data_IF_588662586745
#
_entry.id   IF_588662586745
#
_cell.length_a   1.000
_cell.length_b   1.000
_cell.length_c   1.000
_cell.angle_alpha   90.00
_cell.angle_beta   90.00
_cell.angle_gamma   90.00
#
_symmetry.space_group_name_H-M   'P 1'
#
loop_
_entity.id
_entity.type
_entity.pdbx_description
1 polymer ?
#
# COMPACT_ATOMS: atom_id res chain seq x y z
N UNK A 1 -58.10 -11.79 18.20
CA UNK A 1 -58.68 -11.57 16.99
C UNK A 1 -59.05 -9.85 16.60
N UNK A 2 -59.04 -10.23 14.90
CA UNK A 2 -58.51 -8.88 14.00
C UNK A 2 -59.55 -8.00 14.63
N UNK A 3 -58.67 -7.01 14.83
CA UNK A 3 -59.73 -5.18 14.45
C UNK A 3 -59.51 -4.53 12.82
N UNK A 4 -60.74 -4.07 12.64
CA UNK A 4 -61.11 -3.66 11.10
C UNK A 4 -60.71 -2.01 11.01
N UNK A 5 -60.90 -1.35 10.21
CA UNK A 5 -61.16 -0.15 10.17
C UNK A 5 -60.19 1.06 9.59
N UNK A 6 -60.23 2.51 9.21
CA UNK A 6 -60.93 2.52 7.74
C UNK A 6 -60.25 3.24 7.18
N UNK A 7 -60.04 3.79 5.52
CA UNK A 7 -59.22 4.95 4.87
C UNK A 7 -60.26 5.97 4.89
N UNK A 8 -59.91 7.11 4.49
CA UNK A 8 -60.40 8.33 3.92
C UNK A 8 -59.79 9.83 4.79
N UNK A 9 -58.97 11.20 4.06
CA UNK A 9 -60.05 12.25 3.77
C UNK A 9 -58.88 13.06 2.84
N UNK A 10 -59.69 13.62 2.42
CA UNK A 10 -58.49 14.97 1.05
C UNK A 10 -58.86 16.18 1.73
N UNK A 11 -57.78 16.85 1.35
CA UNK A 11 -58.12 18.68 1.43
C UNK A 11 -57.10 19.37 1.12
N UNK A 12 -57.49 20.23 0.40
CA UNK A 12 -56.56 21.07 -0.04
C UNK A 12 -56.15 22.58 -0.29
N UNK A 13 -55.20 23.58 -0.42
CA UNK A 13 -54.91 24.79 -0.40
C UNK A 13 -53.66 25.04 -1.32
N UNK A 14 -53.44 25.38 -2.39
CA UNK A 14 -53.79 26.94 -3.14
C UNK A 14 -53.06 27.73 -2.25
N UNK A 15 -51.71 28.84 -2.10
CA UNK A 15 -51.55 29.33 -3.54
C UNK A 15 -50.12 30.26 -3.45
N UNK A 16 -49.28 31.00 -3.94
CA UNK A 16 -49.60 30.79 -5.88
C UNK A 16 -47.87 31.15 -5.86
N UNK A 17 -47.88 31.91 -7.35
CA UNK A 17 -46.60 32.14 -7.67
C UNK A 17 -46.08 33.31 -8.77
N UNK A 18 -45.38 34.37 -8.63
CA UNK A 18 -44.57 35.47 -9.64
C UNK A 18 -43.48 35.55 -9.75
N UNK A 19 -43.60 35.77 -11.09
CA UNK A 19 -41.75 36.14 -11.95
C UNK A 19 -42.13 37.89 -12.36
N UNK A 20 -40.89 38.35 -12.02
CA UNK A 20 -40.50 39.27 -13.09
C UNK A 20 -39.07 39.51 -13.65
N UNK A 21 -38.90 40.13 -14.86
CA UNK A 21 -37.44 39.96 -15.32
C UNK A 21 -36.99 41.39 -15.40
N UNK A 22 -35.72 41.45 -15.81
CA UNK A 22 -34.68 43.01 -17.04
C UNK A 22 -33.95 42.86 -16.28
N UNK A 23 -32.81 42.93 -16.68
CA UNK A 23 -31.76 43.61 -17.40
C UNK A 23 -31.08 45.03 -16.72
N UNK A 24 -29.39 45.02 -16.83
CA UNK A 24 -28.62 46.15 -17.79
C UNK A 24 -28.05 47.23 -16.52
N UNK A 25 -26.57 47.53 -16.81
CA UNK A 25 -26.02 48.52 -16.81
C UNK A 25 -24.80 49.31 -16.00
N UNK A 26 -23.66 49.22 -15.99
CA UNK A 26 -22.39 50.38 -15.76
C UNK A 26 -22.75 50.97 -14.82
N UNK A 27 -21.95 51.31 -13.92
CA UNK A 27 -20.73 52.31 -13.77
C UNK A 27 -19.92 52.26 -12.91
N UNK A 28 -18.58 52.77 -13.31
CA UNK A 28 -17.66 53.20 -12.56
C UNK A 28 -17.45 54.44 -11.56
N UNK A 29 -16.78 54.51 -10.47
CA UNK A 29 -16.91 55.53 -10.13
C UNK A 29 -15.17 55.78 -9.30
N UNK A 30 -14.60 56.85 -10.19
CA UNK A 30 -13.20 57.46 -9.59
C UNK A 30 -12.74 57.81 -8.54
N UNK A 31 -12.00 57.88 -8.12
CA UNK A 31 -11.24 58.79 -6.97
C UNK A 31 -9.77 59.47 -7.46
N UNK A 32 -10.16 60.70 -7.73
CA UNK A 32 -8.73 61.44 -7.54
C UNK A 32 -8.40 62.05 -6.35
N UNK A 33 -6.66 61.44 -6.59
CA UNK A 33 -5.61 62.35 -5.85
C UNK A 33 -4.39 62.57 -6.45
N UNK A 34 -4.31 63.97 -7.20
CA UNK A 34 -3.39 64.33 -7.34
C UNK A 34 -2.54 64.70 -6.61
N UNK A 35 -0.81 64.15 -6.45
CA UNK A 35 -0.01 65.04 -6.09
C UNK A 35 1.34 64.79 -6.64
N UNK A 36 1.91 66.20 -7.29
CA UNK A 36 3.11 65.61 -8.05
C UNK A 36 4.64 66.00 -7.37
N UNK A 37 5.48 65.38 -7.91
CA UNK A 37 6.31 65.52 -7.35
C UNK A 37 7.63 65.21 -8.58
N UNK A 38 8.91 65.86 -9.18
CA UNK A 38 10.23 65.47 -10.05
C UNK A 38 10.42 64.17 -11.38
N UNK A 39 10.75 64.25 -11.91
CA UNK A 39 10.87 63.63 -12.77
C UNK A 39 12.54 63.28 -12.67
N UNK A 40 12.63 62.01 -12.86
CA UNK A 40 14.20 61.10 -12.77
C UNK A 40 14.08 60.08 -13.87
N UNK A 41 14.56 60.25 -14.86
CA UNK A 41 15.10 58.98 -15.59
C UNK A 41 14.59 58.04 -16.02
N UNK A 42 14.26 57.59 -16.91
CA UNK A 42 13.73 55.81 -17.40
C UNK A 42 14.65 55.47 -17.86
N UNK A 43 15.53 54.36 -16.80
CA UNK A 43 16.37 53.28 -17.26
C UNK A 43 15.29 52.06 -17.54
N UNK A 44 15.78 51.64 -18.98
CA UNK A 44 14.57 50.62 -19.34
C UNK A 44 14.94 49.39 -19.16
N UNK A 45 14.56 48.49 -17.83
CA UNK A 45 15.20 47.60 -17.36
C UNK A 45 13.90 46.00 -18.09
N UNK A 46 14.49 45.65 -18.95
CA UNK A 46 13.52 44.36 -19.72
C UNK A 46 13.25 42.86 -18.83
N UNK A 47 12.10 43.39 -18.65
CA UNK A 47 11.72 41.70 -17.57
C UNK A 47 11.84 40.55 -18.38
N UNK A 48 12.58 39.71 -18.91
CA UNK A 48 12.71 38.60 -19.65
C UNK A 48 12.06 37.60 -18.42
N UNK A 49 11.00 37.13 -18.28
CA UNK A 49 9.76 36.67 -17.70
C UNK A 49 11.05 34.90 -18.03
N UNK A 50 11.29 34.65 -17.12
CA UNK A 50 11.39 33.03 -17.06
C UNK A 50 10.57 32.09 -16.93
N UNK A 51 9.84 31.46 -18.11
CA UNK A 51 8.75 30.54 -17.19
C UNK A 51 9.44 29.50 -16.85
N UNK A 52 9.40 29.00 -15.78
CA UNK A 52 10.31 27.90 -15.38
C UNK A 52 9.41 26.36 -16.09
N UNK A 53 9.64 26.03 -16.92
CA UNK A 53 8.88 24.69 -17.09
C UNK A 53 9.39 23.79 -16.60
N UNK A 54 8.73 23.58 -15.10
CA UNK A 54 8.84 22.23 -14.66
C UNK A 54 8.82 21.06 -15.43
N UNK A 55 10.27 20.61 -15.84
CA UNK A 55 10.23 19.32 -16.47
C UNK A 55 9.70 17.64 -15.76
N UNK A 56 8.67 17.96 -15.65
CA UNK A 56 7.77 16.52 -15.49
C UNK A 56 8.51 15.51 -15.95
N UNK A 57 9.32 15.27 -15.29
CA UNK A 57 10.36 13.56 -15.19
C UNK A 57 9.06 12.80 -15.90
N UNK A 58 8.70 12.67 -16.48
CA UNK A 58 7.75 11.58 -17.46
C UNK A 58 8.76 10.06 -17.21
N UNK A 59 8.29 9.31 -16.41
CA UNK A 59 9.21 7.43 -16.37
C UNK A 59 8.14 7.48 -17.69
N UNK A 60 8.99 6.67 -18.14
CA UNK A 60 8.80 6.30 -19.51
C UNK A 60 7.64 5.21 -19.39
N UNK A 61 6.78 5.72 -20.41
CA UNK A 61 5.36 4.47 -20.25
C UNK A 61 5.41 3.27 -20.77
N UNK A 62 5.26 2.79 -19.92
CA UNK A 62 5.79 1.19 -20.21
C UNK A 62 4.43 1.14 -20.99
N UNK A 63 4.41 0.80 -22.60
CA UNK A 63 3.39 0.11 -22.92
C UNK A 63 4.74 -0.57 -24.17
N UNK A 64 3.64 -2.07 -24.75
CA UNK A 64 2.81 -2.11 -25.03
C UNK A 64 2.86 -4.14 -25.60
N UNK A 65 3.11 -4.39 -24.53
CA UNK A 65 2.89 -5.88 -24.65
C UNK A 65 2.70 -7.04 -23.37
N UNK A 66 1.90 -7.26 -22.86
CA UNK A 66 1.81 -8.62 -21.99
C UNK A 66 2.41 -10.12 -22.49
N UNK A 67 3.01 -9.83 -23.09
CA UNK A 67 3.85 -11.07 -23.87
C UNK A 67 5.02 -10.99 -23.03
N UNK A 68 5.72 -12.26 -22.81
CA UNK A 68 6.76 -13.09 -22.43
C UNK A 68 7.16 -13.99 -23.25
N UNK A 69 8.47 -14.34 -23.62
CA UNK A 69 9.14 -15.38 -23.83
C UNK A 69 9.11 -16.65 -23.12
N UNK A 70 9.27 -17.69 -23.88
CA UNK A 70 8.62 -18.75 -23.36
C UNK A 70 10.03 -19.40 -22.27
N UNK A 71 11.15 -18.74 -22.92
CA UNK A 71 12.73 -18.82 -22.20
C UNK A 71 12.53 -17.92 -20.87
N UNK A 72 12.20 -16.35 -20.61
CA UNK A 72 11.94 -16.08 -19.55
C UNK A 72 11.09 -16.54 -18.83
N UNK A 73 9.60 -17.10 -19.55
CA UNK A 73 8.68 -18.24 -18.38
C UNK A 73 9.47 -19.27 -17.44
N UNK A 74 10.18 -19.47 -18.29
CA UNK A 74 10.88 -21.09 -17.75
C UNK A 74 11.37 -20.60 -16.59
N UNK A 75 12.71 -19.68 -16.84
CA UNK A 75 13.52 -18.89 -15.24
C UNK A 75 12.71 -19.11 -14.22
N UNK A 76 11.51 -17.89 -14.60
CA UNK A 76 10.81 -17.61 -13.42
C UNK A 76 10.20 -18.57 -12.70
N UNK A 77 9.74 -19.77 -13.36
CA UNK A 77 8.63 -20.53 -13.11
C UNK A 77 9.73 -21.69 -12.18
N UNK A 78 11.14 -21.82 -12.94
CA UNK A 78 12.18 -22.81 -12.02
C UNK A 78 12.72 -21.98 -10.90
N UNK A 79 12.74 -20.52 -10.87
CA UNK A 79 13.58 -20.04 -10.11
C UNK A 79 12.15 -20.07 -8.78
N UNK A 80 11.10 -20.12 -8.87
CA UNK A 80 9.72 -19.61 -8.16
C UNK A 80 9.99 -21.26 -7.47
N UNK A 81 9.73 -22.43 -8.48
CA UNK A 81 10.17 -23.43 -7.46
C UNK A 81 11.12 -24.03 -6.51
N UNK A 82 12.24 -24.03 -7.34
CA UNK A 82 13.45 -23.82 -6.40
C UNK A 82 13.20 -23.16 -4.92
N UNK A 83 12.52 -21.80 -4.96
CA UNK A 83 12.52 -21.17 -3.55
C UNK A 83 11.06 -22.11 -2.82
N UNK A 84 10.20 -22.46 -3.79
CA UNK A 84 9.00 -23.08 -3.07
C UNK A 84 9.67 -24.52 -2.46
N UNK A 85 10.47 -25.32 -2.74
CA UNK A 85 10.78 -26.21 -2.60
C UNK A 85 11.79 -26.24 -1.34
N UNK A 86 12.80 -25.27 -1.34
CA UNK A 86 13.80 -24.72 -0.46
C UNK A 86 12.69 -24.11 1.01
N UNK A 87 11.54 -23.90 0.86
CA UNK A 87 10.91 -23.43 1.89
C UNK A 87 10.03 -24.64 2.66
N UNK A 88 9.48 -25.49 1.58
CA UNK A 88 8.96 -26.79 2.24
C UNK A 88 9.95 -27.70 2.87
N UNK A 89 11.37 -27.73 2.16
CA UNK A 89 12.16 -28.65 2.96
C UNK A 89 12.54 -27.63 4.28
N UNK A 90 12.79 -26.90 4.55
CA UNK A 90 13.02 -25.79 5.65
C UNK A 90 11.74 -26.26 6.89
N UNK A 91 10.49 -26.30 6.03
CA UNK A 91 9.26 -26.27 6.94
C UNK A 91 9.00 -28.10 7.80
N UNK A 92 9.69 -28.85 6.75
CA UNK A 92 9.54 -30.07 6.79
C UNK A 92 10.40 -30.31 8.50
N UNK A 93 11.85 -29.73 8.21
CA UNK A 93 12.61 -29.74 9.46
C UNK A 93 12.44 -29.75 10.88
N UNK A 94 10.83 -28.72 10.99
CA UNK A 94 10.33 -28.82 11.99
C UNK A 94 9.41 -29.45 12.57
N UNK A 95 8.92 -30.45 11.93
CA UNK A 95 8.23 -31.55 12.12
C UNK A 95 6.81 -31.13 11.58
N UNK A 96 5.33 -32.39 11.67
CA UNK A 96 4.39 -32.13 10.59
C UNK A 96 3.41 -30.85 11.42
N UNK A 97 3.87 -30.22 12.90
CA UNK A 97 3.54 -29.01 13.15
C UNK A 97 3.69 -27.62 12.83
N UNK A 98 4.50 -27.51 11.42
CA UNK A 98 5.00 -26.59 10.63
C UNK A 98 4.11 -26.11 10.04
N UNK A 99 3.83 -24.43 10.82
CA UNK A 99 2.42 -23.93 10.39
C UNK A 99 3.36 -23.33 8.53
N UNK A 100 2.31 -23.45 7.88
CA UNK A 100 2.16 -22.87 6.54
C UNK A 100 2.66 -21.57 6.51
N UNK A 101 3.95 -21.62 5.06
CA UNK A 101 4.01 -20.01 5.35
C UNK A 101 3.88 -19.82 3.78
N UNK A 102 3.25 -18.30 3.41
CA UNK A 102 2.68 -17.85 2.12
C UNK A 102 4.06 -17.33 1.45
N UNK A 103 4.30 -17.69 0.02
CA UNK A 103 5.19 -16.98 -0.64
C UNK A 103 4.81 -15.88 -0.94
N UNK A 104 5.21 -14.45 -0.94
CA UNK A 104 5.09 -13.48 -1.41
C UNK A 104 6.12 -12.66 -2.37
N UNK A 105 5.72 -12.96 -4.02
CA UNK A 105 6.58 -12.95 -4.98
C UNK A 105 6.56 -11.18 -5.07
N UNK A 106 8.09 -10.78 -5.16
CA UNK A 106 8.30 -9.45 -4.66
C UNK A 106 8.76 -8.97 -6.15
N UNK A 107 7.72 -8.65 -6.77
CA UNK A 107 7.85 -7.78 -8.19
C UNK A 107 7.98 -6.32 -8.74
N UNK A 108 8.24 -5.69 -7.78
CA UNK A 108 9.10 -3.95 -8.02
C UNK A 108 9.98 -4.17 -9.15
N UNK A 109 9.85 -3.36 -10.01
CA UNK A 109 10.89 -3.08 -11.02
C UNK A 109 10.52 -4.14 -12.01
N UNK A 110 9.77 -4.95 -12.00
CA UNK A 110 9.26 -6.00 -13.18
C UNK A 110 7.87 -5.57 -14.07
N UNK A 111 8.70 -5.86 -15.20
CA UNK A 111 7.26 -5.59 -16.11
C UNK A 111 5.74 -6.07 -15.64
N UNK A 112 4.94 -6.73 -16.30
CA UNK A 112 3.94 -7.02 -16.24
C UNK A 112 3.55 -8.29 -16.85
N UNK A 113 4.35 -8.77 -17.63
CA UNK A 113 4.70 -9.97 -18.25
C UNK A 113 5.71 -10.42 -17.49
N UNK A 114 6.32 -10.46 -16.62
CA UNK A 114 7.27 -11.27 -15.43
C UNK A 114 5.82 -12.10 -14.72
N UNK A 115 5.05 -11.32 -14.24
CA UNK A 115 4.19 -11.42 -13.42
C UNK A 115 2.91 -12.48 -13.87
N UNK A 116 2.67 -12.20 -15.18
CA UNK A 116 1.88 -12.62 -15.76
C UNK A 116 2.19 -13.79 -16.14
N UNK A 117 3.46 -14.37 -16.54
CA UNK A 117 4.20 -15.43 -16.68
C UNK A 117 4.14 -16.14 -15.48
N UNK A 118 4.60 -15.82 -14.50
CA UNK A 118 4.80 -16.58 -13.14
C UNK A 118 3.63 -17.08 -12.84
N UNK A 119 2.55 -16.20 -13.03
CA UNK A 119 0.93 -16.55 -12.47
C UNK A 119 0.27 -17.58 -13.83
N UNK A 120 0.70 -17.58 -15.18
CA UNK A 120 0.30 -17.95 -15.54
C UNK A 120 0.72 -20.19 -15.78
N UNK A 121 1.87 -19.59 -15.38
CA UNK A 121 2.58 -21.02 -15.54
C UNK A 121 2.52 -22.01 -14.20
N UNK A 122 2.20 -21.38 -13.06
CA UNK A 122 2.71 -21.72 -11.83
C UNK A 122 1.24 -21.74 -10.96
N UNK A 123 0.71 -20.94 -11.46
CA UNK A 123 -0.61 -20.72 -10.71
C UNK A 123 -0.39 -19.76 -9.25
N UNK A 124 0.79 -19.28 -9.27
CA UNK A 124 0.99 -18.40 -8.31
C UNK A 124 0.12 -16.73 -8.30
N UNK A 125 -0.13 -16.71 -6.87
CA UNK A 125 -1.21 -15.50 -6.74
C UNK A 125 -1.06 -14.40 -6.14
N UNK A 126 -0.08 -14.48 -5.41
CA UNK A 126 0.45 -13.36 -3.91
C UNK A 126 1.66 -12.90 -4.74
N UNK A 127 1.30 -11.60 -4.93
CA UNK A 127 2.59 -10.33 -5.81
C UNK A 127 2.75 -9.25 -4.64
N UNK A 128 4.13 -8.84 -4.27
CA UNK A 128 4.22 -7.74 -3.12
C UNK A 128 4.86 -6.52 -4.30
N UNK A 129 4.01 -5.62 -3.74
CA UNK A 129 4.86 -4.11 -4.30
C UNK A 129 5.28 -2.76 -3.47
N UNK A 130 6.32 -2.37 -3.93
CA UNK A 130 6.47 -1.02 -3.34
C UNK A 130 6.15 -0.10 -3.63
N UNK A 131 5.32 0.28 -4.62
CA UNK A 131 5.27 1.60 -5.67
C UNK A 131 3.66 1.33 -5.60
N UNK A 132 3.61 2.54 -5.00
CA UNK A 132 1.80 2.89 -5.48
C UNK A 132 1.51 3.19 -6.95
N UNK A 133 1.75 3.76 -7.53
CA UNK A 133 1.85 3.91 -9.04
C UNK A 133 1.36 2.74 -10.06
N UNK A 134 2.95 1.96 -9.45
CA UNK A 134 3.13 0.70 -10.51
C UNK A 134 2.38 -0.44 -9.79
N UNK A 135 1.42 -0.56 -8.29
CA UNK A 135 0.72 -1.56 -8.26
C UNK A 135 -0.83 -0.73 -8.77
N UNK A 136 -1.08 -0.04 -9.27
CA UNK A 136 -2.22 0.48 -9.07
C UNK A 136 -2.02 0.38 -10.50
N UNK A 137 -1.23 0.15 -11.67
CA UNK A 137 -1.11 0.07 -13.16
C UNK A 137 -0.98 -1.53 -13.53
N UNK A 138 -0.21 -2.17 -12.45
CA UNK A 138 -0.21 -3.31 -13.05
C UNK A 138 -1.67 -4.10 -12.05
N UNK A 139 -2.45 -3.81 -11.25
CA UNK A 139 -3.66 -4.28 -10.98
C UNK A 139 -4.70 -4.18 -11.91
N UNK A 140 -4.75 -3.42 -12.85
CA UNK A 140 -5.43 -3.01 -13.78
C UNK A 140 -5.37 -4.11 -15.24
N UNK A 141 -4.28 -4.57 -15.39
CA UNK A 141 -3.69 -4.75 -16.38
C UNK A 141 -3.57 -6.60 -16.25
N UNK A 142 -3.35 -6.72 -15.08
CA UNK A 142 -3.55 -8.22 -14.66
C UNK A 142 -4.69 -8.93 -14.54
N UNK A 143 -4.86 -10.06 -13.58
CA UNK A 143 -5.71 -10.89 -13.72
C UNK A 143 -6.38 -10.59 -12.09
N UNK A 144 -7.36 -10.52 -11.91
CA UNK A 144 -8.20 -10.02 -10.78
C UNK A 144 -8.42 -10.79 -9.52
N UNK A 145 -8.05 -12.11 -9.93
CA UNK A 145 -8.01 -13.18 -8.80
C UNK A 145 -6.42 -13.06 -7.79
N UNK A 146 -5.52 -12.51 -8.12
CA UNK A 146 -4.00 -11.75 -7.97
C UNK A 146 -3.93 -10.89 -6.60
N UNK A 147 -3.86 -11.77 -5.69
CA UNK A 147 -3.82 -11.18 -4.10
C UNK A 147 -2.54 -10.77 -4.28
N UNK A 148 -2.90 -9.15 -4.46
CA UNK A 148 -1.84 -8.19 -4.30
C UNK A 148 -1.21 -7.32 -2.27
N UNK A 149 -0.03 -7.80 -2.70
CA UNK A 149 0.61 -7.65 -0.71
C UNK A 149 1.21 -5.78 -1.17
N UNK A 150 0.64 -4.73 -0.61
CA UNK A 150 1.68 -3.87 -0.47
C UNK A 150 2.40 -3.57 0.65
N UNK A 151 3.74 -3.54 -0.04
CA UNK A 151 5.12 -3.43 0.85
C UNK A 151 6.16 -2.84 0.83
N UNK A 152 5.91 -1.19 0.19
CA UNK A 152 6.23 -0.25 0.31
C UNK A 152 5.65 0.67 1.28
N UNK A 153 6.65 1.76 1.40
CA UNK A 153 6.14 2.64 2.57
C UNK A 153 4.89 3.85 2.63
N UNK A 154 4.06 3.57 2.84
CA UNK A 154 2.68 4.24 2.66
C UNK A 154 2.55 5.59 3.25
N UNK A 155 2.18 6.62 1.75
CA UNK A 155 2.41 8.00 1.86
C UNK A 155 0.64 8.11 3.07
N UNK A 156 0.49 8.94 3.71
CA UNK A 156 -1.00 9.67 3.76
C UNK A 156 -2.42 9.96 3.16
N UNK A 157 -1.45 10.91 1.88
CA UNK A 157 -1.69 10.70 0.40
C UNK A 157 -1.86 9.85 -0.79
N UNK A 158 -1.60 8.69 -0.32
CA UNK A 158 -1.25 7.85 -1.01
C UNK A 158 -2.83 6.49 -0.49
N UNK A 159 -2.94 6.68 0.47
CA UNK A 159 -4.06 5.48 1.23
C UNK A 159 -5.46 5.42 0.25
N UNK A 160 -5.97 6.55 -0.28
CA UNK A 160 -6.84 6.42 -1.28
C UNK A 160 -6.84 5.57 -2.56
N UNK A 161 -6.06 5.84 -3.04
CA UNK A 161 -5.15 5.02 -4.12
C UNK A 161 -5.12 3.76 -4.20
N UNK A 162 -4.65 3.43 -3.04
CA UNK A 162 -4.43 1.90 -2.51
C UNK A 162 -5.22 1.36 -2.01
N UNK A 163 -6.10 1.87 -1.08
CA UNK A 163 -7.51 0.97 -1.07
C UNK A 163 -8.60 0.81 -1.93
N UNK A 164 -8.73 1.66 -3.27
CA UNK A 164 -9.17 1.54 -4.27
C UNK A 164 -8.95 0.45 -5.13
N UNK A 165 -7.86 -0.62 -4.98
CA UNK A 165 -7.15 -1.25 -6.00
C UNK A 165 -8.35 -2.72 -5.23
N UNK A 166 -9.25 -3.29 -5.88
CA UNK A 166 -10.32 -3.89 -5.54
C UNK A 166 -9.34 -5.70 -5.13
N UNK A 167 -8.76 -5.96 -6.05
CA UNK A 167 -7.68 -7.20 -5.64
C UNK A 167 -6.84 -7.09 -4.66
N UNK A 168 -6.66 -5.97 -3.34
CA UNK A 168 -5.42 -5.67 -2.78
C UNK A 168 -6.14 -6.58 -1.36
N UNK A 169 -4.94 -7.32 -1.16
CA UNK A 169 -5.11 -8.74 -0.29
C UNK A 169 -4.70 -8.08 1.17
N UNK A 170 -3.49 -7.39 1.43
CA UNK A 170 -3.42 -6.63 2.27
C UNK A 170 -2.06 -5.16 2.18
N UNK A 171 -2.26 -4.29 2.99
CA UNK A 171 -0.99 -3.32 3.61
C UNK A 171 0.00 -4.06 4.46
N UNK A 172 1.13 -3.83 4.54
CA UNK A 172 2.16 -4.76 5.33
C UNK A 172 2.51 -3.60 6.10
N UNK A 173 2.57 -2.32 6.15
CA UNK A 173 3.39 -1.24 6.13
C UNK A 173 2.67 0.10 7.20
N UNK A 174 1.49 -0.55 8.33
CA UNK A 174 1.18 0.22 8.88
C UNK A 174 1.68 0.48 10.27
N UNK A 175 2.74 1.75 10.27
CA UNK A 175 3.26 2.23 10.80
C UNK A 175 3.01 3.02 12.21
N UNK A 176 1.52 2.80 12.42
CA UNK A 176 1.12 4.27 13.25
C UNK A 176 -0.38 4.28 13.18
N UNK A 177 -0.98 4.71 14.30
CA UNK A 177 -2.28 5.25 14.55
C UNK A 177 -2.96 6.11 14.03
N UNK A 178 -2.28 7.52 12.88
CA UNK A 178 -2.41 8.41 11.87
C UNK A 178 -2.69 7.64 10.88
N UNK A 179 -1.56 6.52 10.61
CA UNK A 179 -1.97 5.79 9.31
C UNK A 179 -2.75 4.72 9.50
N UNK A 180 -3.27 4.07 10.30
CA UNK A 180 -4.61 3.32 10.01
C UNK A 180 -5.71 4.23 10.04
N UNK A 181 -6.17 5.41 10.75
CA UNK A 181 -6.95 6.04 10.36
C UNK A 181 -7.24 6.63 9.18
N UNK A 182 -6.15 7.01 8.59
CA UNK A 182 -6.42 7.62 7.20
C UNK A 182 -6.59 6.19 6.47
N UNK A 183 -5.84 5.16 6.39
CA UNK A 183 -6.44 4.23 5.57
C UNK A 183 -7.74 3.98 5.49
N UNK A 184 -8.55 3.56 7.02
CA UNK A 184 -9.84 3.23 7.48
C UNK A 184 -10.86 4.40 6.36
N UNK A 185 -10.47 5.23 6.63
CA UNK A 185 -11.17 6.41 5.84
C UNK A 185 -10.74 6.57 4.33
N UNK A 186 -10.01 6.22 4.07
CA UNK A 186 -9.59 5.38 2.98
C UNK A 186 -10.64 4.29 2.08
N UNK A 187 -10.57 3.35 2.87
CA UNK A 187 -11.71 2.03 2.80
C UNK A 187 -12.94 2.74 2.43
N UNK A 188 -13.50 3.60 3.18
CA UNK A 188 -14.86 4.01 2.79
C UNK A 188 -14.95 4.67 2.21
N UNK A 189 -13.60 5.58 1.62
CA UNK A 189 -13.44 6.22 0.14
C UNK A 189 -13.98 5.62 -1.39
N UNK A 190 -13.55 4.50 -0.88
CA UNK A 190 -13.08 2.99 -2.21
C UNK A 190 -14.57 2.60 -1.74
N UNK A 191 -15.44 2.32 -0.77
CA UNK A 191 -16.16 1.54 -0.79
C UNK A 191 -16.51 0.17 -1.16
N UNK A 192 -14.79 -0.32 -0.24
CA UNK A 192 -14.74 -1.76 0.08
C UNK A 192 -16.00 -2.42 0.37
N UNK A 193 -16.04 -3.63 0.33
CA UNK A 193 -17.16 -4.73 0.16
C UNK A 193 -16.08 -5.30 1.69
N UNK A 194 -15.19 -5.71 2.18
CA UNK A 194 -14.75 -6.08 2.94
C UNK A 194 -13.63 -5.39 3.65
N UNK A 195 -13.47 -5.78 5.08
CA UNK A 195 -12.22 -4.99 5.58
C UNK A 195 -10.53 -5.49 5.00
N UNK A 196 -10.56 -4.09 5.21
CA UNK A 196 -8.98 -4.21 4.30
C UNK A 196 -7.96 -5.09 5.56
N UNK A 197 -7.21 -6.37 4.74
CA UNK A 197 -6.35 -6.78 5.98
C UNK A 197 -5.24 -5.99 5.88
N UNK A 198 -4.29 -5.70 6.88
CA UNK A 198 -3.09 -4.76 7.40
C UNK A 198 -2.09 -5.95 8.07
N UNK A 199 -1.25 -5.42 8.16
CA UNK A 199 -0.02 -5.52 9.26
C UNK A 199 0.57 -4.32 9.87
N UNK A 200 0.88 -4.38 10.88
CA UNK A 200 1.50 -3.27 11.78
C UNK A 200 3.52 -3.46 11.28
N UNK A 201 3.71 -2.49 10.93
CA UNK A 201 5.29 -2.64 10.32
C UNK A 201 5.92 -1.97 11.49
N UNK A 202 6.72 -3.17 12.64
CA UNK A 202 7.69 -2.71 13.56
C UNK A 202 9.38 -2.86 13.23
N UNK A 203 9.95 -1.86 13.70
CA UNK A 203 11.44 -1.26 13.58
C UNK A 203 11.98 -2.34 14.65
N UNK A 204 12.04 -3.51 14.26
CA UNK A 204 12.59 -4.92 15.24
C UNK A 204 14.68 -4.10 15.96
N UNK A 205 14.83 -3.65 14.53
CA UNK A 205 16.18 -3.51 15.22
C UNK A 205 16.88 -2.45 15.43
N UNK A 206 15.85 -1.58 16.13
CA UNK A 206 16.62 -0.82 17.25
C UNK A 206 17.26 0.81 16.11
N UNK A 207 17.43 1.10 14.86
CA UNK A 207 17.74 1.99 14.40
C UNK A 207 16.66 2.99 13.91
N UNK A 208 17.33 4.14 14.52
CA UNK A 208 16.67 5.43 14.12
C UNK A 208 16.09 5.12 12.55
N UNK A 209 16.54 5.34 11.89
CA UNK A 209 16.44 5.53 9.99
C UNK A 209 15.61 4.44 9.49
N UNK A 210 15.27 3.38 10.05
CA UNK A 210 14.37 2.36 9.76
C UNK A 210 13.07 2.91 9.93
N UNK A 211 11.95 3.00 9.14
CA UNK A 211 10.64 2.59 9.19
C UNK A 211 10.01 1.72 9.99
N UNK A 212 8.93 1.97 10.61
CA UNK A 212 8.33 1.07 11.62
C UNK A 212 8.34 1.84 12.80
N UNK A 213 6.73 1.13 13.30
CA UNK A 213 6.69 1.56 14.87
C UNK A 213 7.91 1.55 15.82
N UNK A 214 7.96 1.52 16.76
CA UNK A 214 9.05 0.74 18.00
C UNK A 214 7.84 -0.59 18.69
N UNK A 215 9.05 -1.54 19.09
CA UNK A 215 8.19 -2.08 19.52
C UNK A 215 7.29 -1.86 21.05
N UNK A 216 7.26 -1.09 21.42
CA UNK A 216 6.69 -0.54 22.85
C UNK A 216 5.27 -0.30 22.21
N UNK A 217 5.49 0.41 21.12
CA UNK A 217 4.18 1.14 20.78
C UNK A 217 3.37 0.64 19.95
N UNK A 218 3.68 -0.51 19.90
CA UNK A 218 2.98 -1.51 18.63
C UNK A 218 1.54 -2.25 19.37
N UNK A 219 1.21 -2.70 20.72
CA UNK A 219 0.39 -2.79 21.25
C UNK A 219 -1.19 -1.49 21.35
N UNK A 220 -0.08 0.04 21.46
CA UNK A 220 -1.21 1.23 21.15
C UNK A 220 -1.94 1.37 20.23
N UNK A 221 -0.71 0.56 19.17
CA UNK A 221 -1.21 1.05 17.68
C UNK A 221 -2.37 -0.56 17.36
N UNK A 222 -2.15 -1.40 17.65
CA UNK A 222 -2.91 -2.50 17.57
C UNK A 222 -4.35 -2.54 18.29
N UNK A 223 -4.42 -1.90 19.63
CA UNK A 223 -5.64 -1.50 20.51
C UNK A 223 -6.54 -0.21 19.33
N UNK A 224 -5.62 0.93 18.78
CA UNK A 224 -6.32 1.84 18.61
C UNK A 224 -7.18 1.29 16.73
N UNK A 225 -6.46 0.03 16.15
CA UNK A 225 -7.25 -0.46 14.94
C UNK A 225 -8.28 -1.15 15.39
N UNK A 226 -8.41 -1.73 16.48
CA UNK A 226 -8.54 -3.35 16.81
C UNK A 226 -10.46 -1.79 17.12
N UNK A 227 -10.00 -1.08 17.73
CA UNK A 227 -11.24 -0.32 18.49
C UNK A 227 -11.65 0.79 17.40
N UNK A 228 -10.91 1.22 16.69
CA UNK A 228 -11.55 2.60 15.84
C UNK A 228 -11.11 2.86 14.57
N UNK A 229 -10.58 1.45 13.48
CA UNK A 229 -10.80 1.41 12.11
C UNK A 229 -11.51 -0.06 11.99
N UNK A 230 -12.71 0.59 12.34
CA UNK A 230 -13.80 -0.93 11.22
C UNK A 230 -13.51 -1.42 10.26
N UNK A 231 -13.33 -0.24 8.92
CA UNK A 231 -12.84 -1.00 7.69
C UNK A 231 -10.99 -1.95 7.60
N UNK A 232 -10.53 -1.80 8.97
CA UNK A 232 -9.46 -2.73 8.26
C UNK A 232 -9.53 -4.11 9.05
N UNK A 233 -8.57 -4.96 8.97
CA UNK A 233 -8.52 -6.32 9.66
C UNK A 233 -7.45 -6.49 9.89
N UNK A 234 -6.57 -6.25 11.12
CA UNK A 234 -5.41 -6.39 12.24
C UNK A 234 -5.07 -7.68 11.58
N UNK A 235 -3.85 -8.15 10.75
CA UNK A 235 -4.07 -9.68 10.29
C UNK A 235 -2.63 -10.22 10.74
N UNK A 236 -2.11 -9.03 11.45
CA UNK A 236 -0.13 -9.75 11.63
C UNK A 236 0.30 -8.43 11.97
N UNK A 237 1.65 -8.83 11.80
CA UNK A 237 3.13 -8.06 12.03
C UNK A 237 4.20 -7.90 11.06
N UNK A 238 5.01 -7.08 10.72
CA UNK A 238 5.95 -7.15 9.54
C UNK A 238 7.52 -6.59 9.94
N UNK A 239 8.38 -7.16 9.85
CA UNK A 239 9.87 -6.44 9.85
C UNK A 239 10.11 -6.86 8.69
N UNK A 240 11.23 -5.50 8.41
CA UNK A 240 12.24 -5.66 7.42
C UNK A 240 13.37 -6.55 8.25
N UNK A 241 13.79 -5.78 9.37
CA UNK A 241 14.82 -6.57 10.13
C UNK A 241 16.35 -5.48 9.96
N UNK A 242 17.19 -6.12 9.59
CA UNK A 242 18.68 -5.69 10.32
C UNK A 242 19.22 -6.14 8.73
N UNK A 243 19.65 -5.49 8.38
CA UNK A 243 20.48 -6.12 7.03
C UNK A 243 21.61 -7.52 7.62
N UNK A 244 22.41 -6.80 8.38
CA UNK A 244 23.13 -7.63 9.36
C UNK A 244 22.60 -7.90 10.22
N UNK A 245 21.89 -8.63 10.78
CA UNK A 245 22.02 -9.10 12.35
C UNK A 245 23.04 -9.41 13.23
N UNK A 246 23.04 -9.39 14.23
CA UNK A 246 23.80 -10.50 14.91
C UNK A 246 23.35 -12.21 15.82
N UNK A 247 23.24 -12.54 15.22
CA UNK A 247 23.32 -14.32 15.21
C UNK A 247 23.19 -14.65 16.52
N UNK A 248 22.48 -14.68 17.39
CA UNK A 248 22.44 -15.42 18.73
C UNK A 248 21.76 -16.76 18.54
N UNK A 249 23.35 -17.94 18.57
CA UNK A 249 23.21 -19.27 18.23
C UNK A 249 22.22 -19.55 16.79
N UNK A 250 22.05 -18.79 16.10
CA UNK A 250 22.08 -18.70 14.38
C UNK A 250 20.36 -18.26 14.56
N UNK A 251 19.71 -17.87 15.31
CA UNK A 251 18.45 -17.36 15.37
C UNK A 251 18.60 -15.64 15.15
N UNK A 252 18.01 -15.03 14.18
CA UNK A 252 17.95 -13.03 14.48
C UNK A 252 17.05 -13.17 15.27
N UNK A 253 17.98 -11.78 15.96
CA UNK A 253 16.63 -11.01 17.35
C UNK A 253 15.73 -10.12 16.73
N UNK A 254 15.97 -9.59 15.67
CA UNK A 254 14.92 -9.47 14.34
C UNK A 254 13.45 -9.85 14.54
N UNK A 255 13.67 -11.54 14.35
CA UNK A 255 12.47 -11.89 14.01
C UNK A 255 11.92 -12.75 15.87
N UNK A 256 12.79 -12.52 16.54
CA UNK A 256 12.59 -12.98 18.06
C UNK A 256 11.52 -11.95 18.34
N UNK A 257 12.14 -10.74 18.54
CA UNK A 257 11.40 -9.44 18.86
C UNK A 257 10.11 -8.99 17.88
N UNK A 258 10.30 -9.35 16.87
CA UNK A 258 8.57 -9.71 15.82
C UNK A 258 7.89 -10.34 16.83
N UNK A 259 8.17 -12.15 17.14
CA UNK A 259 7.53 -12.77 17.81
C UNK A 259 6.87 -12.39 19.27
N UNK A 260 7.88 -11.72 19.89
CA UNK A 260 7.41 -11.23 21.43
C UNK A 260 6.49 -10.40 21.25
N UNK A 261 6.45 -9.31 20.27
CA UNK A 261 5.38 -8.44 19.76
C UNK A 261 3.90 -9.01 19.31
N UNK A 262 3.91 -10.17 18.75
CA UNK A 262 3.05 -10.69 18.51
C UNK A 262 2.25 -11.52 19.89
N UNK A 263 3.00 -12.22 20.22
CA UNK A 263 2.70 -12.77 21.82
C UNK A 263 1.85 -11.44 22.57
N UNK A 264 2.50 -10.37 22.72
CA UNK A 264 1.73 -9.44 23.96
C UNK A 264 0.88 -8.82 23.12
N UNK A 265 0.72 -8.48 21.79
CA UNK A 265 -1.01 -7.95 21.28
C UNK A 265 -1.72 -8.91 21.39
N UNK A 266 -1.24 -10.59 20.91
CA UNK A 266 -2.56 -11.83 20.79
C UNK A 266 -3.16 -11.59 22.68
N UNK A 267 -2.30 -11.97 22.86
CA UNK A 267 -2.73 -11.57 24.81
C UNK A 267 -3.23 -10.41 25.33
N UNK A 268 -3.30 -9.29 25.06
CA UNK A 268 -3.58 -8.55 25.38
C UNK A 268 -5.32 -8.24 24.84
N UNK A 269 -5.46 -8.39 23.65
CA UNK A 269 -6.79 -8.32 22.48
C UNK A 269 -7.26 -9.57 22.61
N UNK A 270 -6.94 -10.54 23.10
CA UNK A 270 -7.57 -12.01 22.58
C UNK A 270 -8.14 -12.24 21.51
N UNK A 271 -7.01 -12.03 20.53
CA UNK A 271 -6.93 -12.76 18.81
C UNK A 271 -5.41 -13.92 19.24
N UNK A 272 -5.78 -14.29 17.84
CA UNK A 272 -5.03 -15.84 18.21
C UNK A 272 -5.21 -15.93 16.81
N UNK A 273 -4.98 -15.25 15.65
CA UNK A 273 -4.41 -15.67 14.13
C UNK A 273 -3.73 -14.56 13.67
N UNK A 274 -2.71 -14.20 14.47
CA UNK A 274 -1.69 -12.63 13.75
C UNK A 274 -0.71 -13.45 12.89
N UNK A 275 -0.73 -13.31 11.84
CA UNK A 275 0.35 -13.71 10.45
C UNK A 275 1.72 -12.92 10.96
N UNK A 276 2.91 -13.08 10.57
CA UNK A 276 4.01 -13.00 11.03
C UNK A 276 4.32 -12.90 9.40
N UNK A 277 5.39 -11.28 8.78
CA UNK A 277 5.96 -11.22 7.85
C UNK A 277 7.20 -10.61 8.18
N UNK A 278 8.46 -11.50 8.03
CA UNK A 278 9.57 -11.37 7.97
C UNK A 278 10.53 -12.87 7.15
N UNK A 279 11.18 -12.33 6.77
CA UNK A 279 12.44 -12.85 5.39
C UNK A 279 12.30 -12.63 4.45
N UNK A 280 13.24 -12.68 3.85
CA UNK A 280 13.64 -11.63 2.38
C UNK A 280 14.55 -13.15 1.71
N UNK A 281 15.17 -12.78 0.30
CA UNK A 281 15.87 -13.76 -0.37
C UNK A 281 17.18 -14.61 0.22
N UNK A 282 17.41 -13.39 0.91
CA UNK A 282 19.02 -13.93 1.93
C UNK A 282 18.45 -14.27 3.23
N UNK A 283 17.52 -14.90 4.25
CA UNK A 283 17.18 -15.32 4.98
C UNK A 283 15.66 -15.75 5.32
N UNK A 284 15.28 -16.06 4.42
CA UNK A 284 13.60 -16.53 5.06
C UNK A 284 13.84 -17.80 5.49
N UNK A 285 14.79 -18.86 5.14
CA UNK A 285 14.64 -20.12 5.78
C UNK A 285 14.81 -19.73 7.27
N UNK A 286 15.37 -19.12 7.66
CA UNK A 286 15.36 -18.48 9.09
C UNK A 286 14.55 -17.58 9.96
N UNK A 287 13.71 -17.51 8.77
CA UNK A 287 12.34 -16.50 9.37
C UNK A 287 11.31 -17.82 9.31
N UNK A 288 11.54 -18.49 8.50
CA UNK A 288 10.46 -19.89 8.32
C UNK A 288 10.46 -20.88 9.99
N UNK A 289 11.67 -21.37 10.08
CA UNK A 289 12.72 -21.39 11.22
C UNK A 289 12.10 -20.51 12.62
N UNK A 290 11.94 -19.55 12.76
CA UNK A 290 11.28 -18.69 13.82
C UNK A 290 10.02 -18.63 13.49
N UNK A 291 9.22 -18.55 12.59
CA UNK A 291 7.81 -19.09 12.99
C UNK A 291 7.35 -17.65 11.84
N UNK A 292 8.51 -17.58 10.70
CA UNK A 292 7.47 -16.64 9.76
C UNK A 292 6.30 -17.56 8.71
N UNK A 293 4.94 -16.98 8.53
CA UNK A 293 3.74 -17.03 8.53
C UNK A 293 4.11 -16.31 6.84
N UNK A 294 4.35 -15.57 6.22
CA UNK A 294 4.46 -14.60 5.39
C UNK A 294 6.49 -13.95 4.64
N UNK A 295 7.22 -15.14 3.93
CA UNK A 295 8.27 -14.24 2.74
C UNK A 295 8.52 -13.92 1.80
N UNK A 296 8.69 -12.85 2.45
CA UNK A 296 8.71 -11.47 0.62
C UNK A 296 10.29 -11.95 0.22
N UNK A 297 9.96 -12.67 -1.14
CA UNK A 297 11.50 -12.74 -1.99
C UNK A 297 11.50 -12.30 -3.08
N UNK A 298 12.27 -11.52 -4.06
CA UNK A 298 12.49 -11.06 -5.19
C UNK A 298 13.15 -11.07 -6.30
N UNK A 299 14.68 -10.72 -5.15
CA UNK A 299 15.86 -11.22 -6.49
C UNK A 299 16.20 -12.55 -7.07
N UNK A 300 15.51 -13.86 -5.81
CA UNK A 300 15.74 -14.88 -6.10
C UNK A 300 14.81 -15.52 -7.30
N UNK A 301 13.71 -14.67 -7.32
CA UNK A 301 12.56 -15.59 -8.53
C UNK A 301 12.85 -14.54 -9.48
N UNK A 302 12.76 -13.32 -9.13
CA UNK A 302 13.17 -12.07 -10.91
C UNK A 302 14.08 -11.82 -11.65
N UNK A 303 15.21 -12.33 -10.49
CA UNK A 303 16.66 -11.77 -10.96
C UNK A 303 17.08 -10.15 -10.54
N UNK A 304 18.24 -10.42 -10.99
CA UNK A 304 18.66 -8.91 -10.57
C UNK A 304 17.75 -7.92 -11.23
N UNK A 305 17.98 -6.41 -10.70
CA UNK A 305 16.99 -5.30 -11.65
C UNK A 305 17.70 -4.76 -12.61
N UNK A 306 16.61 -4.47 -13.52
CA UNK A 306 17.60 -3.47 -15.08
C UNK A 306 18.33 -2.52 -14.53
N UNK A 307 19.70 -2.67 -14.78
CA UNK A 307 20.71 -1.81 -14.66
C UNK A 307 19.59 -0.54 -14.97
N UNK A 308 19.71 0.84 -14.01
CA UNK A 308 19.51 2.09 -15.36
C UNK A 308 20.11 2.52 -15.93
N UNK A 309 19.79 1.81 -17.83
CA UNK A 309 20.39 3.06 -18.40
C UNK A 309 20.37 4.72 -18.04
N UNK A 310 21.79 4.78 -17.87
CA UNK A 310 22.15 6.60 -18.01
C UNK A 310 21.52 7.33 -19.04
N UNK A 311 21.46 7.30 -19.76
CA UNK A 311 21.35 8.05 -21.73
C UNK A 311 21.96 8.88 -21.31
N UNK A 312 23.45 9.24 -21.37
CA UNK A 312 24.08 10.55 -21.58
C UNK A 312 24.04 11.22 -22.67
#
# INVERSE_FOLDING_TARGET
MSLHLYPFLIRTVHSQAQFFNLSRFNTVHHYHRTLAFSARSIATTTITLRTAATAKRLLPSMSTSLEYTPDRAQELVDNLSDVVKRMEQTLQSKGDNAQKARLVAVSKYKPASDILAVYEKSGHCHFGENYVQELEEKSKELPKDIQWHFIGSLQSNKCKIVAAIPNLFVVETVDSAKKASTLDKACVSAARSEPLRIFLQINTSGEDTKSGMLPNEALEVAQHVVSSCPHLKLSGLMTIGSPNPDLDNGENPDFKTLNQCKATIEEALKITDLELSMGMSDDFERALLQGSTNVRIGSTIFGSRPKKTTVQ
#
